data_IF_194146860436
#
_entry.id   IF_194146860436
#
_cell.length_a   1.000
_cell.length_b   1.000
_cell.length_c   1.000
_cell.angle_alpha   90.00
_cell.angle_beta   90.00
_cell.angle_gamma   90.00
#
_symmetry.space_group_name_H-M   'P 1'
#
loop_
_entity.id
_entity.type
_entity.pdbx_description
1 polymer ?
#
# COMPACT_ATOMS: atom_id res chain seq x y z
N UNK A 1 -3.18 20.51 -7.58
CA UNK A 1 -4.19 19.40 -7.99
C UNK A 1 -5.68 19.08 -7.16
N UNK A 2 -6.29 18.59 -8.07
CA UNK A 2 -7.93 18.15 -7.52
C UNK A 2 -7.67 16.86 -6.53
N UNK A 3 -8.53 16.64 -5.23
CA UNK A 3 -8.17 15.32 -4.83
C UNK A 3 -9.03 14.59 -5.66
N UNK A 4 -7.95 13.52 -6.29
CA UNK A 4 -8.49 12.25 -7.65
C UNK A 4 -8.98 11.41 -7.05
N UNK A 5 -8.76 11.03 -5.49
CA UNK A 5 -9.08 9.73 -5.12
C UNK A 5 -10.81 9.36 -5.20
N UNK A 6 -11.02 7.98 -4.98
CA UNK A 6 -12.69 7.13 -5.38
C UNK A 6 -13.07 7.74 -4.13
N UNK A 7 -14.20 8.10 -4.81
CA UNK A 7 -15.58 8.57 -3.63
C UNK A 7 -15.99 7.18 -3.13
N UNK A 8 -15.93 6.67 -1.90
CA UNK A 8 -16.55 5.66 -1.10
C UNK A 8 -17.78 5.50 -1.32
N UNK A 9 -19.11 4.89 -1.89
CA UNK A 9 -20.21 5.01 -1.81
C UNK A 9 -20.92 4.66 -0.38
N UNK A 10 -22.01 5.09 0.37
CA UNK A 10 -22.53 5.10 1.65
C UNK A 10 -23.21 3.37 1.47
N UNK A 11 -23.68 3.02 0.33
CA UNK A 11 -24.19 1.57 0.16
C UNK A 11 -23.57 0.67 -0.53
N UNK A 12 -23.76 -0.78 -0.91
CA UNK A 12 -23.47 -1.21 -1.70
C UNK A 12 -23.24 -2.88 -1.37
N UNK A 13 -23.45 -3.71 -2.81
CA UNK A 13 -22.59 -5.01 -2.02
C UNK A 13 -21.47 -5.32 -1.04
N UNK A 14 -20.93 -5.97 -0.32
CA UNK A 14 -19.34 -6.61 -0.41
C UNK A 14 -18.80 -5.89 -0.60
N UNK A 15 -18.16 -6.55 -2.03
CA UNK A 15 -17.29 -6.27 -2.90
C UNK A 15 -16.72 -4.68 -3.71
N UNK A 16 -18.23 -4.46 -3.59
CA UNK A 16 -18.04 -3.10 -4.34
C UNK A 16 -17.46 -2.15 -3.10
N UNK A 17 -18.13 -2.70 -1.41
CA UNK A 17 -17.35 -1.49 -0.30
C UNK A 17 -16.03 -1.76 -0.43
N UNK A 18 -15.41 -2.76 -0.27
CA UNK A 18 -14.13 -3.48 0.41
C UNK A 18 -13.23 -2.45 -1.37
N UNK A 19 -13.72 -3.15 -2.95
CA UNK A 19 -12.61 -2.21 -3.27
C UNK A 19 -12.79 -0.78 -3.09
N UNK A 20 -13.80 0.28 -2.91
CA UNK A 20 -14.16 1.55 -3.17
C UNK A 20 -13.14 1.83 -1.99
N UNK A 21 -13.21 1.16 -0.57
CA UNK A 21 -12.58 1.63 0.30
C UNK A 21 -11.09 1.25 0.09
N UNK A 22 -10.32 0.38 -0.12
CA UNK A 22 -9.10 0.04 -0.45
C UNK A 22 -8.73 1.16 -1.46
N UNK A 23 -9.37 1.48 -2.79
CA UNK A 23 -8.64 2.28 -3.83
C UNK A 23 -8.94 4.19 -2.93
N UNK A 24 -10.17 4.09 -2.10
CA UNK A 24 -9.54 5.54 -1.98
C UNK A 24 -8.41 5.78 -0.63
N UNK A 25 -8.50 4.27 -0.21
CA UNK A 25 -6.85 4.64 0.83
C UNK A 25 -5.51 4.17 -0.14
N UNK A 26 -5.26 3.91 -1.23
CA UNK A 26 -4.12 4.02 -2.19
C UNK A 26 -4.10 5.33 -2.74
N UNK A 27 -5.57 5.68 -3.28
CA UNK A 27 -5.51 7.23 -4.14
C UNK A 27 -5.39 8.38 -2.42
N UNK A 28 -5.34 7.58 -1.33
CA UNK A 28 -4.86 8.67 -0.20
C UNK A 28 -3.18 8.72 -0.17
N UNK A 29 -2.66 7.49 -0.07
CA UNK A 29 -1.31 7.67 -0.29
C UNK A 29 -0.45 8.50 -1.27
N UNK A 30 -1.09 8.55 -2.50
CA UNK A 30 -0.75 9.50 -3.58
C UNK A 30 -0.95 10.65 -3.42
N UNK A 31 -2.36 11.35 -2.71
CA UNK A 31 -2.61 12.87 -2.04
C UNK A 31 -1.42 12.92 -1.26
N UNK A 32 -1.12 12.20 -0.11
CA UNK A 32 -0.41 12.46 1.05
C UNK A 32 0.63 12.60 0.41
N UNK A 33 1.57 12.33 -0.86
CA UNK A 33 2.97 12.15 -1.15
C UNK A 33 2.83 13.81 -2.21
N UNK A 34 1.84 14.39 -2.38
CA UNK A 34 1.55 14.91 -3.18
C UNK A 34 2.75 16.40 -3.14
N UNK A 35 3.27 16.93 -4.07
CA UNK A 35 4.11 18.11 -3.48
C UNK A 35 5.30 17.79 -3.16
N UNK A 36 5.78 16.67 -2.46
CA UNK A 36 7.38 16.45 -1.95
C UNK A 36 7.99 16.21 -2.98
N UNK A 37 9.43 17.11 -2.22
CA UNK A 37 10.65 16.80 -3.01
C UNK A 37 11.53 15.40 -2.63
N UNK A 38 12.20 14.43 -3.55
CA UNK A 38 12.50 13.29 -3.01
C UNK A 38 13.32 13.51 -1.80
N UNK A 39 14.12 14.56 -1.41
CA UNK A 39 14.60 15.28 0.03
C UNK A 39 13.41 14.72 0.73
N UNK A 40 12.63 15.18 0.83
CA UNK A 40 11.24 15.28 2.06
C UNK A 40 11.29 13.94 1.59
N UNK A 41 10.24 13.67 1.04
CA UNK A 41 10.35 12.09 1.12
C UNK A 41 11.03 11.06 1.50
N UNK A 42 12.15 11.36 1.39
CA UNK A 42 13.51 10.68 2.05
C UNK A 42 13.51 10.90 3.34
N UNK A 43 13.14 12.16 4.21
CA UNK A 43 13.56 12.39 5.12
C UNK A 43 12.59 11.56 6.64
N UNK A 44 13.43 11.40 7.27
CA UNK A 44 12.40 10.64 8.44
C UNK A 44 12.71 11.74 9.91
N UNK A 45 11.18 11.82 10.59
CA UNK A 45 11.38 12.97 11.32
C UNK A 45 11.35 12.38 12.85
N UNK A 46 10.56 10.81 12.93
CA UNK A 46 10.87 9.88 13.62
C UNK A 46 11.94 8.95 14.50
N UNK A 47 12.06 8.70 15.34
CA UNK A 47 13.63 8.21 15.74
C UNK A 47 13.37 6.82 15.03
N UNK A 48 12.11 6.51 14.60
CA UNK A 48 12.14 4.78 13.16
C UNK A 48 12.77 5.99 12.06
N UNK A 49 13.97 5.50 11.70
CA UNK A 49 14.39 5.96 10.82
C UNK A 49 14.02 5.31 8.93
N UNK A 50 13.02 4.51 9.29
CA UNK A 50 12.56 4.03 8.12
C UNK A 50 11.06 4.38 7.40
N UNK A 51 10.47 5.00 8.48
CA UNK A 51 9.07 5.78 8.19
C UNK A 51 9.18 6.94 7.93
N UNK A 52 9.39 6.95 6.61
CA UNK A 52 9.06 8.02 5.19
C UNK A 52 8.53 8.21 4.28
N UNK A 53 8.49 9.32 3.81
CA UNK A 53 7.27 8.68 2.68
C UNK A 53 7.37 7.95 1.69
N UNK A 54 8.49 8.07 0.86
CA UNK A 54 9.18 7.45 0.48
C UNK A 54 9.02 5.97 0.68
N UNK A 55 9.86 5.38 1.77
CA UNK A 55 9.69 4.33 2.65
C UNK A 55 8.10 3.79 2.32
N UNK A 56 7.14 4.57 3.16
CA UNK A 56 5.85 3.89 3.16
C UNK A 56 5.42 3.68 1.55
N UNK A 57 5.47 4.55 0.98
CA UNK A 57 4.88 4.11 -0.58
C UNK A 57 5.84 2.68 -1.22
N UNK A 58 7.17 2.22 -1.30
CA UNK A 58 7.81 1.80 -1.00
C UNK A 58 7.32 0.18 -0.77
N UNK A 59 7.20 0.47 0.73
CA UNK A 59 6.65 -0.69 1.68
C UNK A 59 4.94 -1.38 1.04
N UNK A 60 4.04 -0.27 0.83
CA UNK A 60 2.79 -0.34 0.63
C UNK A 60 2.97 -1.30 -1.02
N UNK A 61 3.95 -0.70 -1.99
CA UNK A 61 4.13 -1.32 -3.29
C UNK A 61 4.37 -3.45 -2.68
N UNK A 62 5.24 -3.45 -1.88
CA UNK A 62 5.71 -4.87 -1.77
C UNK A 62 4.71 -5.62 -0.94
N UNK A 63 4.14 -5.10 -0.10
CA UNK A 63 2.81 -5.37 0.73
C UNK A 63 1.26 -6.10 -0.30
N UNK A 64 1.40 -5.23 -1.37
CA UNK A 64 0.27 -5.48 -2.22
C UNK A 64 0.57 -6.49 -3.21
N UNK A 65 1.68 -6.12 -3.63
CA UNK A 65 2.79 -7.83 -4.20
C UNK A 65 2.12 -8.90 -3.38
N UNK A 66 2.94 -8.97 -2.30
CA UNK A 66 3.23 -9.94 -1.51
C UNK A 66 1.57 -10.61 -1.67
N UNK A 67 1.05 -9.72 -1.05
CA UNK A 67 -0.48 -10.41 -1.04
C UNK A 67 -1.83 -10.97 -2.09
N UNK A 68 -1.75 -10.36 -3.37
CA UNK A 68 -2.56 -10.34 -4.20
C UNK A 68 -1.30 -11.29 -4.88
N UNK A 69 -0.54 -10.87 -5.84
CA UNK A 69 0.60 -11.80 -6.72
C UNK A 69 0.88 -13.06 -5.87
N UNK A 70 1.43 -12.97 -5.00
CA UNK A 70 1.96 -14.33 -4.43
C UNK A 70 1.37 -15.14 -3.51
N UNK A 71 0.53 -14.50 -2.97
CA UNK A 71 -0.24 -15.23 -1.89
C UNK A 71 -1.60 -15.71 -2.79
N UNK A 72 -2.64 -14.49 -3.18
CA UNK A 72 -3.49 -15.12 -3.89
C UNK A 72 -2.89 -16.00 -5.06
N UNK A 73 -2.28 -15.09 -5.88
CA UNK A 73 -1.68 -15.48 -7.15
C UNK A 73 -0.56 -16.18 -7.36
N UNK A 74 -0.31 -17.30 -6.45
CA UNK A 74 0.58 -18.20 -6.11
C UNK A 74 2.25 -18.00 -7.51
N UNK A 75 2.18 -16.69 -7.25
CA UNK A 75 3.39 -16.59 -7.65
C UNK A 75 4.99 -16.34 -7.04
N UNK A 76 6.18 -16.92 -7.53
CA UNK A 76 7.22 -16.07 -6.94
C UNK A 76 7.42 -14.95 -6.61
N UNK A 77 7.58 -14.93 -5.09
CA UNK A 77 8.04 -13.60 -4.24
C UNK A 77 9.09 -12.73 -5.18
N UNK A 78 9.21 -11.64 -5.21
CA UNK A 78 10.39 -10.79 -6.51
C UNK A 78 10.28 -9.75 -5.49
N UNK A 79 9.89 -9.56 -3.80
CA UNK A 79 10.18 -8.88 -2.56
C UNK A 79 11.62 -8.87 -2.62
N UNK A 80 12.34 -7.88 -1.60
CA UNK A 80 13.96 -7.58 -1.17
C UNK A 80 14.27 -7.82 -0.23
N UNK A 81 12.99 -8.32 0.94
CA UNK A 81 13.62 -8.73 2.01
C UNK A 81 14.07 -10.25 2.02
N UNK A 82 14.56 -10.26 3.13
CA UNK A 82 15.55 -11.60 3.50
C UNK A 82 15.14 -11.90 5.25
N UNK A 83 15.25 -13.30 5.83
CA UNK A 83 15.53 -13.41 6.59
C UNK A 83 16.08 -12.10 7.75
N UNK A 84 17.17 -12.12 6.73
CA UNK A 84 18.49 -10.73 7.76
C UNK A 84 17.97 -9.40 7.87
N UNK A 85 16.91 -9.52 6.47
CA UNK A 85 16.99 -8.21 6.62
C UNK A 85 15.61 -8.02 5.79
N UNK A 86 14.37 -7.98 6.92
CA UNK A 86 12.52 -8.19 6.63
C UNK A 86 12.45 -6.81 6.48
N UNK A 87 13.45 -5.53 6.85
CA UNK A 87 12.90 -4.23 6.28
C UNK A 87 13.07 -3.49 5.09
N UNK A 88 13.89 -4.47 4.22
CA UNK A 88 14.67 -4.38 2.94
C UNK A 88 13.47 -3.38 1.64
N UNK A 89 12.46 -4.13 1.84
CA UNK A 89 11.42 -3.23 1.16
C UNK A 89 10.85 -1.57 1.55
N UNK A 90 12.09 -1.15 3.16
CA UNK A 90 10.90 0.12 3.41
C UNK A 90 12.40 0.98 2.95
N UNK A 91 13.74 0.35 2.73
CA UNK A 91 14.99 1.52 2.26
C UNK A 91 14.68 1.62 0.64
N UNK A 92 14.84 3.14 0.76
CA UNK A 92 14.86 4.11 -0.86
C UNK A 92 16.26 4.00 -0.84
N UNK A 93 16.54 3.48 -2.23
CA UNK A 93 17.85 3.18 -2.36
C UNK A 93 18.45 4.27 -3.88
N UNK A 94 19.83 4.96 -4.17
CA UNK A 94 19.94 5.90 -4.54
C UNK A 94 19.48 5.66 -5.95
N UNK A 95 18.86 6.80 -6.21
CA UNK A 95 18.76 6.98 -8.19
C UNK A 95 17.10 6.70 -7.37
N UNK A 96 15.72 5.99 -6.97
CA UNK A 96 14.65 5.82 -6.53
C UNK A 96 14.20 7.20 -6.31
N UNK A 97 13.03 7.94 -7.18
CA UNK A 97 12.33 8.77 -6.76
C UNK A 97 10.72 8.74 -6.27
N UNK A 98 10.32 9.84 -5.81
CA UNK A 98 8.92 9.71 -4.92
C UNK A 98 7.68 9.41 -5.78
N UNK A 99 8.22 10.23 -7.30
CA UNK A 99 7.47 9.80 -8.65
C UNK A 99 7.19 8.39 -8.93
N UNK A 100 8.39 7.98 -9.10
CA UNK A 100 8.94 6.52 -9.61
C UNK A 100 8.11 5.93 -8.86
N UNK A 101 8.65 5.70 -7.33
CA UNK A 101 8.14 4.98 -6.39
C UNK A 101 6.15 4.87 -6.27
N UNK A 102 5.49 6.11 -6.48
CA UNK A 102 4.09 6.14 -7.04
C UNK A 102 3.38 5.29 -7.99
N UNK A 103 4.34 5.36 -9.46
CA UNK A 103 4.13 4.51 -10.36
C UNK A 103 4.14 3.14 -10.41
N UNK A 104 4.92 2.77 -9.25
CA UNK A 104 5.51 1.68 -9.03
C UNK A 104 3.83 0.67 -8.23
N UNK A 105 3.81 1.36 -7.34
CA UNK A 105 2.84 1.12 -6.14
C UNK A 105 1.50 1.29 -7.14
N UNK A 106 0.81 2.52 -7.97
CA UNK A 106 -0.02 2.44 -9.17
C UNK A 106 -0.19 1.04 -9.75
N UNK A 107 0.96 1.09 -10.59
CA UNK A 107 1.03 -0.36 -11.27
C UNK A 107 0.75 -1.63 -10.62
N UNK A 108 1.08 -1.94 -9.37
CA UNK A 108 0.84 -2.96 -8.59
C UNK A 108 -0.68 -3.18 -7.97
N UNK A 109 -0.94 -2.07 -7.56
CA UNK A 109 -2.79 -1.56 -7.21
C UNK A 109 -3.35 -1.97 -8.54
N UNK A 110 -2.97 -1.63 -10.02
CA UNK A 110 -3.81 -2.27 -11.09
C UNK A 110 -3.52 -3.66 -11.33
N UNK A 111 -2.57 -4.40 -11.00
CA UNK A 111 -2.45 -5.26 -11.29
C UNK A 111 -3.41 -6.48 -10.04
N UNK A 112 -2.81 -5.71 -8.97
CA UNK A 112 -3.98 -6.56 -8.20
C UNK A 112 -5.45 -6.19 -8.23
N UNK A 113 -6.13 -5.35 -9.00
CA UNK A 113 -7.35 -5.29 -9.03
C UNK A 113 -7.89 -6.16 -10.15
N UNK A 114 -6.97 -6.21 -11.32
CA UNK A 114 -7.00 -7.33 -12.49
C UNK A 114 -7.45 -8.92 -11.94
N UNK A 115 -6.40 -9.19 -10.77
CA UNK A 115 -6.16 -10.15 -10.27
C UNK A 115 -7.93 -10.63 -9.19
N UNK A 116 -8.32 -9.93 -8.56
CA UNK A 116 -9.52 -10.20 -7.45
C UNK A 116 -10.66 -10.04 -8.47
N UNK A 117 -10.37 -9.18 -9.34
CA UNK A 117 -11.66 -9.02 -10.36
C UNK A 117 -12.11 -10.41 -10.75
N UNK A 118 -11.27 -11.64 -10.81
CA UNK A 118 -11.52 -12.46 -11.61
C UNK A 118 -11.77 -13.81 -10.49
N UNK A 119 -12.00 -13.75 -9.27
CA UNK A 119 -12.16 -14.26 -7.99
C UNK A 119 -13.18 -13.87 -6.77
N UNK A 120 -13.69 -14.85 -6.29
CA UNK A 120 -15.34 -15.06 -5.71
C UNK A 120 -14.22 -14.37 -3.92
N UNK A 121 -15.20 -13.39 -3.31
CA UNK A 121 -14.75 -13.08 -1.71
C UNK A 121 -14.38 -14.17 -0.85
N UNK A 122 -15.32 -15.54 -1.31
CA UNK A 122 -14.96 -16.67 -0.29
C UNK A 122 -13.86 -17.43 -1.32
N UNK A 123 -13.29 -17.51 -2.37
CA UNK A 123 -12.00 -18.46 -2.58
C UNK A 123 -10.89 -18.36 -2.12
N UNK A 124 -10.58 -19.57 -1.58
CA UNK A 124 -9.70 -19.75 -0.56
C UNK A 124 -8.02 -20.67 -1.15
N UNK A 125 -6.69 -19.77 -0.70
CA UNK A 125 -5.92 -20.11 -0.68
C UNK A 125 -5.25 -21.04 0.26
N UNK A 126 -3.93 -22.06 0.11
CA UNK A 126 -3.35 -22.38 0.96
C UNK A 126 -2.51 -21.62 1.91
N UNK A 127 -2.25 -21.54 3.08
CA UNK A 127 -1.28 -20.58 3.53
C UNK A 127 -0.60 -21.13 4.75
N UNK A 128 0.44 -20.70 5.54
CA UNK A 128 1.36 -21.25 6.39
C UNK A 128 0.51 -21.86 7.36
N UNK A 129 1.42 -22.96 7.78
CA UNK A 129 0.78 -23.35 9.18
C UNK A 129 -0.38 -24.60 8.70
N UNK A 130 -0.63 -24.98 7.23
CA UNK A 130 -1.63 -25.41 6.88
C UNK A 130 -2.85 -24.73 7.40
N UNK A 131 -3.14 -23.65 7.45
CA UNK A 131 -4.01 -22.67 7.38
C UNK A 131 -4.90 -22.38 5.75
N UNK A 132 -6.07 -21.52 5.61
CA UNK A 132 -6.18 -21.19 4.64
C UNK A 132 -6.86 -20.05 4.54
N UNK A 133 -6.80 -19.12 3.97
CA UNK A 133 -7.03 -17.48 3.71
C UNK A 133 -7.93 -17.30 2.49
N UNK A 134 -9.02 -16.22 2.63
CA UNK A 134 -9.74 -15.72 1.53
C UNK A 134 -9.32 -14.72 0.75
N UNK A 135 -9.95 -14.57 -0.35
CA UNK A 135 -9.57 -13.38 -1.14
C UNK A 135 -10.32 -12.05 -0.03
N UNK A 136 -11.44 -12.23 0.24
CA UNK A 136 -12.22 -11.21 1.36
C UNK A 136 -10.88 -11.02 2.66
N UNK A 137 -10.39 -11.72 3.13
CA UNK A 137 -9.74 -11.68 4.21
C UNK A 137 -8.09 -10.81 3.55
N UNK A 138 -7.84 -11.00 2.75
CA UNK A 138 -6.85 -10.13 1.97
C UNK A 138 -7.08 -8.92 1.61
N UNK A 139 -8.10 -8.73 1.18
CA UNK A 139 -8.64 -7.53 0.95
C UNK A 139 -9.17 -6.75 2.26
N UNK A 140 -9.97 -7.27 3.12
CA UNK A 140 -9.96 -6.33 4.61
C UNK A 140 -8.40 -6.22 5.15
N UNK A 141 -7.27 -7.09 5.33
CA UNK A 141 -6.31 -6.37 5.83
C UNK A 141 -5.53 -5.69 4.77
N UNK A 142 -5.37 -5.29 3.73
CA UNK A 142 -5.11 -4.10 2.62
C UNK A 142 -5.78 -3.01 3.03
N UNK A 143 -6.91 -3.41 3.56
CA UNK A 143 -7.86 -1.80 4.05
C UNK A 143 -7.15 -1.21 5.24
N UNK A 144 -6.61 -2.47 6.18
CA UNK A 144 -6.29 -2.04 7.19
C UNK A 144 -4.58 -1.78 7.22
N UNK A 145 -3.70 -2.39 6.38
CA UNK A 145 -2.39 -2.02 6.55
C UNK A 145 -2.29 -0.61 5.82
N UNK A 146 -3.26 -0.14 4.46
CA UNK A 146 -2.92 0.85 4.02
C UNK A 146 -3.47 1.58 4.60
N UNK A 147 -4.87 1.74 5.21
CA UNK A 147 -5.12 2.53 6.93
C UNK A 147 -4.11 3.40 7.86
N UNK A 148 -3.79 2.59 8.13
CA UNK A 148 -2.17 2.50 8.98
C UNK A 148 -1.33 3.09 8.16
N UNK A 149 -0.66 3.12 7.33
CA UNK A 149 -0.31 3.75 6.52
C UNK A 149 -0.33 5.16 6.31
N UNK A 150 -1.17 5.32 5.86
CA UNK A 150 -2.03 6.89 5.35
C UNK A 150 -2.37 7.71 6.88
N UNK A 151 -2.37 6.93 7.77
CA UNK A 151 -2.23 7.91 9.19
C UNK A 151 -0.49 7.97 9.22
N UNK A 152 0.25 7.07 9.01
CA UNK A 152 1.90 7.59 9.90
C UNK A 152 2.09 8.56 8.56
N UNK A 153 1.47 8.87 7.35
CA UNK A 153 1.92 9.62 6.39
C UNK A 153 1.33 11.12 6.82
N UNK A 154 0.40 11.24 7.57
CA UNK A 154 -0.16 12.33 8.03
C UNK A 154 0.53 13.09 9.47
N UNK A 155 1.20 12.11 9.92
CA UNK A 155 1.73 12.38 10.88
C UNK A 155 3.36 13.37 10.97
N UNK A 156 3.59 12.33 9.26
CA UNK A 156 5.26 12.80 8.75
C UNK A 156 5.21 14.04 8.06
N UNK A 157 4.02 14.32 7.09
CA UNK A 157 3.56 15.35 6.18
C UNK A 157 3.50 16.56 7.37
N UNK A 158 2.53 16.64 8.69
CA UNK A 158 2.19 17.44 9.87
C UNK A 158 3.86 18.11 10.50
N UNK A 159 4.93 17.01 10.15
CA UNK A 159 6.22 17.07 10.99
C UNK A 159 7.00 17.73 9.80
N UNK A 160 7.23 17.60 8.58
CA UNK A 160 7.59 17.46 7.69
C UNK A 160 7.50 19.31 7.31
N UNK A 161 5.85 19.75 7.13
CA UNK A 161 5.64 20.95 6.10
C UNK A 161 3.87 21.40 6.70
N UNK A 162 3.71 20.98 7.38
CA UNK A 162 2.66 21.54 8.62
C UNK A 162 1.12 20.63 7.52
N UNK A 163 1.25 20.47 6.11
CA UNK A 163 -0.13 19.87 5.87
C UNK A 163 -0.46 18.57 7.27
N UNK A 164 -1.83 18.91 7.17
CA UNK A 164 -2.66 17.94 8.23
C UNK A 164 -3.07 16.99 7.65
N UNK A 165 -3.64 16.02 8.61
CA UNK A 165 -3.98 14.55 8.00
C UNK A 165 -5.84 14.94 7.60
N UNK A 166 -6.32 13.77 7.70
CA UNK A 166 -7.75 13.76 7.39
C UNK A 166 -8.24 12.99 8.53
#
# INVERSE_FOLDING_TARGET
MGDDRVEVPFSGDERTLLNAFLDYLRGTIGFKCAGLSDEQARRSLLPSRLNTAAGVVKHLRWVENYWFQVVLGGKPSLAPYTGEDPDADWRVEPGETISGLLADYASECAASRELVAGLDLDHEVAFRGGERLSTRWVLIHLIEETGRHAGHLDVVRELLDGVTGE
#
